data_IF_822045385441
#
_entry.id   IF_822045385441
#
_cell.length_a   1.000
_cell.length_b   1.000
_cell.length_c   1.000
_cell.angle_alpha   90.00
_cell.angle_beta   90.00
_cell.angle_gamma   90.00
#
_symmetry.space_group_name_H-M   'P 1'
#
loop_
_entity.id
_entity.type
_entity.pdbx_description
1 polymer ?
#
# COMPACT_ATOMS: atom_id res chain seq x y z
N UNK A 1 -7.64 -12.59 -52.97
CA UNK A 1 -8.02 -11.43 -52.25
C UNK A 1 -8.36 -12.10 -50.87
N UNK A 2 -7.65 -11.28 -49.89
CA UNK A 2 -8.39 -11.77 -48.78
C UNK A 2 -9.96 -11.15 -48.43
N UNK A 3 -10.83 -12.12 -47.78
CA UNK A 3 -11.84 -11.60 -47.21
C UNK A 3 -11.74 -10.45 -46.35
N UNK A 4 -12.86 -9.58 -45.94
CA UNK A 4 -13.23 -8.91 -45.08
C UNK A 4 -13.27 -9.33 -44.10
N UNK A 5 -14.08 -10.74 -43.88
CA UNK A 5 -14.16 -11.47 -42.40
C UNK A 5 -12.89 -11.85 -41.96
N UNK A 6 -11.82 -12.06 -43.06
CA UNK A 6 -10.62 -12.85 -42.42
C UNK A 6 -9.34 -11.51 -42.14
N UNK A 7 -10.02 -10.39 -42.54
CA UNK A 7 -9.43 -9.33 -42.13
C UNK A 7 -9.62 -8.66 -40.67
N UNK A 8 -10.96 -8.28 -40.37
CA UNK A 8 -11.74 -7.82 -39.38
C UNK A 8 -11.05 -9.32 -38.47
N UNK A 9 -11.39 -10.27 -38.42
CA UNK A 9 -10.78 -11.31 -37.83
C UNK A 9 -9.36 -11.44 -37.10
N UNK A 10 -8.47 -11.61 -38.61
CA UNK A 10 -7.10 -11.03 -38.16
C UNK A 10 -6.53 -9.92 -37.29
N UNK A 11 -7.30 -8.78 -37.59
CA UNK A 11 -6.88 -7.96 -37.07
C UNK A 11 -7.35 -7.29 -35.43
N UNK A 12 -8.96 -8.01 -35.32
CA UNK A 12 -9.01 -8.75 -33.44
C UNK A 12 -8.47 -9.38 -33.21
N UNK A 13 -7.60 -10.42 -33.19
CA UNK A 13 -6.67 -11.36 -32.95
C UNK A 13 -5.39 -10.53 -32.77
N UNK A 14 -5.22 -9.82 -33.05
CA UNK A 14 -3.87 -8.97 -33.68
C UNK A 14 -3.82 -7.97 -31.86
N UNK A 15 -4.74 -7.37 -32.17
CA UNK A 15 -5.41 -5.93 -30.89
C UNK A 15 -5.79 -7.12 -29.51
N UNK A 16 -6.29 -8.48 -29.24
CA UNK A 16 -6.00 -9.38 -28.24
C UNK A 16 -4.77 -9.44 -28.16
N UNK A 17 -3.66 -9.73 -28.42
CA UNK A 17 -2.58 -10.49 -28.36
C UNK A 17 -2.01 -9.07 -27.90
N UNK A 18 -2.28 -8.27 -28.59
CA UNK A 18 -1.51 -6.59 -28.16
C UNK A 18 -1.99 -6.33 -26.86
N UNK A 19 -2.96 -6.37 -26.33
CA UNK A 19 -3.19 -6.36 -25.09
C UNK A 19 -2.81 -6.90 -24.49
N UNK A 20 -3.14 -8.69 -24.42
CA UNK A 20 -2.76 -9.23 -23.77
C UNK A 20 -1.34 -9.10 -23.48
N UNK A 21 -0.18 -9.15 -24.10
CA UNK A 21 1.12 -8.60 -23.74
C UNK A 21 1.86 -7.59 -23.36
N UNK A 22 1.04 -6.23 -23.13
CA UNK A 22 0.75 -5.15 -22.72
C UNK A 22 0.72 -6.04 -21.09
N UNK A 23 -0.55 -6.01 -20.98
CA UNK A 23 -1.32 -6.03 -19.18
C UNK A 23 -0.54 -7.68 -18.78
N UNK A 24 0.60 -8.01 -19.38
CA UNK A 24 1.08 -9.12 -18.90
C UNK A 24 2.53 -8.98 -18.70
N UNK A 25 3.20 -8.07 -19.54
CA UNK A 25 4.55 -7.96 -20.01
C UNK A 25 5.28 -6.44 -19.73
N UNK A 26 3.97 -5.03 -20.17
CA UNK A 26 4.38 -3.72 -19.36
C UNK A 26 4.06 -2.89 -18.66
N UNK A 27 3.05 -2.90 -18.40
CA UNK A 27 2.16 -2.46 -17.94
C UNK A 27 1.96 -3.16 -15.80
N UNK A 28 2.29 -4.69 -15.63
CA UNK A 28 3.24 -4.79 -14.23
C UNK A 28 4.67 -4.31 -14.08
N UNK A 29 5.64 -4.00 -14.91
CA UNK A 29 7.00 -3.33 -14.50
C UNK A 29 6.53 -1.98 -14.87
N UNK A 30 5.47 -0.86 -15.01
CA UNK A 30 5.47 0.35 -15.42
C UNK A 30 5.27 1.15 -14.23
N UNK A 31 6.47 1.24 -12.98
CA UNK A 31 6.35 1.77 -12.02
C UNK A 31 5.66 3.11 -12.00
N UNK A 32 5.23 3.80 -11.70
CA UNK A 32 4.46 5.35 -11.47
C UNK A 32 4.94 5.66 -9.88
N UNK A 33 5.88 6.52 -10.02
CA UNK A 33 5.89 7.38 -8.89
C UNK A 33 4.94 8.87 -8.60
N UNK A 34 4.07 8.22 -7.60
CA UNK A 34 3.12 9.24 -6.87
C UNK A 34 3.21 10.46 -5.92
N UNK A 35 3.62 11.56 -6.19
CA UNK A 35 3.46 12.89 -5.09
C UNK A 35 2.35 13.25 -4.98
N UNK A 36 2.18 13.46 -3.35
CA UNK A 36 1.08 13.91 -2.31
C UNK A 36 1.17 15.04 -1.38
N UNK A 37 0.88 15.72 -1.06
CA UNK A 37 1.02 16.26 0.37
C UNK A 37 0.21 15.32 1.27
N UNK A 38 0.54 15.16 2.38
CA UNK A 38 0.22 14.92 3.63
C UNK A 38 0.04 15.62 5.04
N UNK A 39 -1.20 15.96 4.69
CA UNK A 39 -1.38 17.17 5.89
C UNK A 39 -1.75 16.76 7.14
N UNK A 40 -1.02 17.10 8.27
CA UNK A 40 -0.62 16.33 9.56
C UNK A 40 -1.26 17.74 10.74
N UNK A 41 -2.05 17.51 11.30
CA UNK A 41 -2.14 18.04 12.85
C UNK A 41 -1.40 18.07 13.43
N UNK A 42 -0.84 19.25 14.05
CA UNK A 42 0.19 19.32 15.39
C UNK A 42 1.46 18.71 14.60
N UNK A 43 1.32 18.92 13.14
CA UNK A 43 3.02 18.29 12.57
C UNK A 43 3.99 19.08 13.17
N UNK A 44 5.18 18.59 14.08
CA UNK A 44 6.23 19.27 13.72
C UNK A 44 7.11 20.30 13.41
N UNK A 45 7.59 20.94 13.35
CA UNK A 45 7.92 22.31 12.25
C UNK A 45 9.25 21.37 11.71
N UNK A 46 10.26 20.73 12.58
CA UNK A 46 11.50 19.85 12.06
C UNK A 46 11.21 18.58 10.67
N UNK A 47 9.41 18.18 10.97
CA UNK A 47 9.12 17.12 9.88
C UNK A 47 8.54 18.58 8.85
N UNK A 48 7.74 19.41 8.80
CA UNK A 48 6.99 20.42 7.77
C UNK A 48 8.27 20.25 6.35
N UNK A 49 7.72 19.63 5.20
CA UNK A 49 8.42 19.52 3.79
C UNK A 49 9.51 18.77 3.79
N UNK A 50 9.81 17.60 4.73
CA UNK A 50 10.43 16.42 4.73
C UNK A 50 9.28 15.30 3.75
N UNK A 51 10.02 14.18 4.05
CA UNK A 51 9.44 12.92 2.07
C UNK A 51 9.06 12.26 3.11
N UNK A 52 8.35 11.26 3.35
CA UNK A 52 7.54 9.79 3.86
C UNK A 52 7.37 9.17 2.05
N UNK A 53 7.71 7.99 2.25
CA UNK A 53 7.72 7.04 0.98
C UNK A 53 7.09 5.72 1.26
N UNK A 54 5.95 5.50 0.88
CA UNK A 54 5.38 4.40 1.11
C UNK A 54 5.69 3.19 -0.15
N UNK A 55 6.00 2.53 0.55
CA UNK A 55 6.10 1.05 -0.39
C UNK A 55 5.09 -0.17 0.03
N UNK A 56 4.23 -0.26 -0.74
CA UNK A 56 3.39 -2.03 -0.20
C UNK A 56 3.50 -2.90 -1.43
N UNK A 57 2.90 -3.89 -0.70
CA UNK A 57 2.65 -4.92 -1.68
C UNK A 57 3.99 -5.82 -2.67
N UNK A 58 5.02 -5.58 -2.32
CA UNK A 58 6.10 -6.01 -2.46
C UNK A 58 6.38 -7.61 -3.06
N UNK A 59 5.98 -8.25 -2.53
CA UNK A 59 5.60 -9.56 -2.74
C UNK A 59 6.81 -10.46 -3.26
N UNK A 60 7.70 -9.82 -2.70
CA UNK A 60 9.39 -10.72 -2.96
C UNK A 60 9.05 -12.24 -3.08
N UNK A 61 9.59 -12.69 -4.60
CA UNK A 61 9.18 -14.07 -4.58
C UNK A 61 9.11 -14.44 -6.08
N UNK A 62 8.97 -15.84 -6.25
CA UNK A 62 9.28 -16.59 -7.54
C UNK A 62 8.00 -15.74 -8.73
N UNK A 63 6.84 -14.77 -8.43
CA UNK A 63 5.99 -13.90 -9.26
C UNK A 63 6.36 -12.75 -10.02
N UNK A 64 7.39 -12.12 -8.70
CA UNK A 64 8.00 -10.81 -9.04
C UNK A 64 9.35 -10.68 -9.14
N UNK A 65 9.69 -9.91 -10.50
CA UNK A 65 11.36 -9.65 -10.79
C UNK A 65 12.36 -9.23 -10.10
N UNK A 66 12.85 -9.93 -9.48
CA UNK A 66 14.13 -9.38 -8.28
C UNK A 66 14.84 -7.94 -9.07
N UNK A 67 15.21 -8.24 -9.85
CA UNK A 67 15.48 -6.89 -10.96
C UNK A 67 14.94 -5.76 -10.63
N UNK A 68 13.26 -5.77 -11.13
CA UNK A 68 12.66 -5.17 -11.22
C UNK A 68 12.14 -4.25 -9.36
N UNK A 69 12.25 -5.37 -8.46
CA UNK A 69 12.27 -5.02 -7.25
C UNK A 69 13.27 -4.12 -6.58
N UNK A 70 14.35 -4.32 -7.24
CA UNK A 70 16.26 -3.56 -6.81
C UNK A 70 15.62 -2.39 -7.82
N UNK A 71 15.57 -2.73 -8.94
CA UNK A 71 15.38 -1.33 -10.02
C UNK A 71 14.31 -0.25 -8.96
N UNK A 72 13.17 -0.76 -8.45
CA UNK A 72 12.42 0.40 -7.59
C UNK A 72 12.85 0.68 -6.53
N UNK A 73 13.42 0.37 -5.96
CA UNK A 73 14.57 0.13 -4.57
C UNK A 73 15.66 1.35 -4.56
N UNK A 74 16.33 0.96 -5.91
CA UNK A 74 17.45 1.97 -6.56
C UNK A 74 16.15 3.54 -6.41
N UNK A 75 15.66 2.97 -7.11
CA UNK A 75 14.42 5.01 -7.77
C UNK A 75 14.06 5.57 -6.34
N UNK A 76 13.62 4.91 -5.32
CA UNK A 76 13.81 5.53 -4.47
C UNK A 76 14.79 5.49 -3.45
N UNK A 77 15.70 5.14 -3.18
CA UNK A 77 17.02 5.82 -2.78
C UNK A 77 17.18 6.83 -3.28
N UNK A 78 17.39 6.81 -4.58
CA UNK A 78 17.78 8.17 -5.42
C UNK A 78 17.01 9.18 -4.66
N UNK A 79 16.23 9.49 -4.15
CA UNK A 79 14.99 10.41 -3.85
C UNK A 79 15.75 10.82 -2.18
N UNK A 80 16.38 9.98 -1.76
CA UNK A 80 17.22 10.34 -0.14
C UNK A 80 16.07 10.74 0.53
N UNK A 81 14.69 9.55 0.70
CA UNK A 81 13.67 10.37 1.90
C UNK A 81 13.97 10.05 2.68
N UNK A 82 13.09 11.48 3.83
CA UNK A 82 13.46 11.20 5.71
C UNK A 82 12.84 9.87 5.74
N UNK A 83 11.46 9.37 5.78
CA UNK A 83 10.73 8.39 6.45
C UNK A 83 10.98 7.02 5.11
N UNK A 84 10.63 6.14 5.53
CA UNK A 84 9.93 5.30 4.29
C UNK A 84 9.20 4.38 5.34
N UNK A 85 8.52 3.75 4.74
CA UNK A 85 6.90 2.46 5.39
C UNK A 85 6.80 1.89 4.73
N UNK A 86 7.00 0.65 4.78
CA UNK A 86 6.31 -0.62 4.24
C UNK A 86 4.99 -1.06 4.58
N UNK A 87 3.70 -1.02 3.65
CA UNK A 87 2.62 -1.41 4.61
C UNK A 87 2.40 -2.81 4.14
N UNK A 88 2.79 -3.56 4.00
CA UNK A 88 2.74 -5.15 4.94
C UNK A 88 2.67 -5.73 2.91
N UNK A 89 2.81 -7.47 3.06
CA UNK A 89 3.34 -8.04 2.06
C UNK A 89 4.38 -8.00 1.33
N UNK A 90 5.29 -8.22 2.42
CA UNK A 90 6.78 -8.19 1.92
C UNK A 90 7.48 -9.15 1.02
N UNK A 91 6.19 -10.34 1.60
CA UNK A 91 6.61 -12.02 0.71
C UNK A 91 5.57 -12.36 0.36
N UNK A 92 5.70 -13.45 -0.93
CA UNK A 92 4.73 -14.41 -1.61
C UNK A 92 4.46 -15.27 -0.49
N UNK A 93 3.75 -15.89 -0.05
CA UNK A 93 3.47 -16.68 0.84
C UNK A 93 3.90 -18.11 0.75
N UNK A 94 5.48 -18.44 0.11
CA UNK A 94 5.32 -19.23 -0.26
C UNK A 94 6.95 -20.00 1.30
N UNK A 95 6.67 -21.44 1.52
CA UNK A 95 7.75 -21.79 2.43
C UNK A 95 9.57 -22.16 1.85
N UNK A 96 10.48 -21.43 2.41
CA UNK A 96 11.93 -21.02 2.03
C UNK A 96 12.15 -19.86 1.05
N UNK A 97 11.26 -19.23 1.16
CA UNK A 97 11.38 -17.43 0.50
C UNK A 97 12.33 -16.64 1.54
N UNK A 98 12.45 -17.10 2.63
CA UNK A 98 13.37 -16.28 3.83
C UNK A 98 14.59 -15.50 3.56
N UNK A 99 15.42 -16.71 2.64
CA UNK A 99 16.79 -16.66 2.22
C UNK A 99 16.83 -15.57 1.25
N UNK A 100 15.60 -15.67 0.18
CA UNK A 100 15.54 -15.32 -1.24
C UNK A 100 15.39 -13.41 -0.68
N UNK A 101 14.45 -13.35 0.38
CA UNK A 101 14.00 -12.05 0.61
C UNK A 101 14.80 -11.19 1.48
N UNK A 102 15.73 -12.00 2.29
CA UNK A 102 17.00 -11.28 2.99
C UNK A 102 18.03 -10.93 1.99
N UNK A 103 18.00 -11.47 0.46
CA UNK A 103 18.97 -10.87 -0.17
C UNK A 103 18.85 -10.06 -0.91
N UNK A 104 16.97 -9.61 -1.29
CA UNK A 104 16.20 -8.61 -2.28
C UNK A 104 16.34 -7.17 -1.10
N UNK A 105 16.15 -7.49 -0.03
CA UNK A 105 15.48 -6.69 1.05
C UNK A 105 17.13 -5.88 1.41
N UNK A 106 17.86 -6.68 1.46
CA UNK A 106 19.69 -5.52 1.52
C UNK A 106 19.35 -4.47 0.51
N UNK A 107 19.04 -4.71 -0.34
CA UNK A 107 18.57 -3.10 -1.00
C UNK A 107 17.45 -2.50 -1.07
N UNK A 108 16.93 -2.45 0.62
CA UNK A 108 15.82 -1.98 0.67
C UNK A 108 16.09 -0.31 0.97
N UNK A 109 15.31 0.91 0.38
CA UNK A 109 15.92 1.88 0.91
C UNK A 109 15.20 2.46 1.93
N UNK A 110 16.26 3.17 2.68
CA UNK A 110 16.38 3.50 4.05
C UNK A 110 16.42 4.93 4.41
N UNK A 111 14.76 5.08 4.98
CA UNK A 111 14.65 6.71 5.29
C UNK A 111 15.85 7.42 6.32
N UNK A 112 16.13 8.78 6.39
CA UNK A 112 17.31 9.27 6.94
C UNK A 112 16.85 9.17 8.39
N UNK A 113 15.26 9.28 8.77
CA UNK A 113 14.64 9.42 10.59
C UNK A 113 14.52 8.09 10.73
N UNK A 114 13.45 7.41 9.53
CA UNK A 114 13.42 5.95 10.22
C UNK A 114 12.58 5.44 8.81
N UNK A 115 13.15 3.88 9.05
CA UNK A 115 12.27 2.42 8.25
C UNK A 115 11.51 1.72 9.22
N UNK A 116 10.50 2.10 9.03
CA UNK A 116 9.37 1.28 9.56
C UNK A 116 8.61 0.46 8.74
N UNK A 117 8.07 -0.74 9.32
CA UNK A 117 6.59 -2.00 8.21
C UNK A 117 5.85 -2.50 9.17
N UNK A 118 5.21 -2.15 8.44
CA UNK A 118 3.52 -3.57 9.14
C UNK A 118 3.68 -4.98 8.46
N UNK A 119 2.93 -5.73 8.92
CA UNK A 119 3.46 -7.47 8.21
C UNK A 119 1.47 -6.83 7.25
N UNK A 120 1.75 -7.54 6.13
CA UNK A 120 0.19 -7.49 5.44
C UNK A 120 -0.02 -9.59 5.92
N UNK A 121 -1.05 -9.94 5.42
CA UNK A 121 -1.64 -11.16 5.74
C UNK A 121 -0.59 -12.43 4.82
N UNK A 122 -0.24 -12.10 3.45
CA UNK A 122 1.17 -12.85 3.05
C UNK A 122 2.09 -13.03 3.98
N UNK A 123 2.40 -12.26 4.81
CA UNK A 123 3.61 -12.51 5.62
C UNK A 123 3.41 -13.79 6.54
N UNK A 124 2.27 -13.88 7.06
CA UNK A 124 1.81 -15.20 7.59
C UNK A 124 1.86 -16.51 6.85
N UNK A 125 2.49 -16.76 5.61
CA UNK A 125 2.76 -17.99 4.61
C UNK A 125 0.90 -18.54 4.54
N UNK A 126 1.07 -19.71 3.86
CA UNK A 126 -0.17 -20.06 3.54
C UNK A 126 -1.28 -19.78 4.56
N UNK A 127 -2.67 -19.55 3.93
CA UNK A 127 -3.58 -19.75 4.55
C UNK A 127 -3.72 -18.22 5.65
N UNK A 128 -2.74 -17.96 5.56
CA UNK A 128 -2.28 -16.49 6.74
C UNK A 128 -2.40 -17.18 8.49
N UNK A 129 -1.72 -18.21 8.28
CA UNK A 129 -1.60 -18.66 9.93
C UNK A 129 -0.63 -19.41 9.98
N UNK A 130 0.42 -19.04 9.44
CA UNK A 130 1.83 -19.21 10.37
C UNK A 130 2.50 -18.51 10.95
N UNK A 131 2.79 -17.44 12.36
CA UNK A 131 3.05 -16.41 12.84
C UNK A 131 4.49 -16.56 13.10
N UNK A 132 5.10 -18.23 12.90
CA UNK A 132 6.44 -18.42 13.46
C UNK A 132 7.64 -18.22 11.55
N UNK A 133 6.45 -18.12 10.15
CA UNK A 133 6.54 -17.18 9.67
C UNK A 133 7.01 -15.77 9.53
N UNK A 134 6.35 -15.01 9.55
CA UNK A 134 5.88 -13.70 10.32
C UNK A 134 7.01 -13.28 11.29
N UNK A 135 7.32 -14.14 12.29
CA UNK A 135 8.40 -13.54 13.07
C UNK A 135 10.02 -14.26 12.65
N UNK A 136 10.23 -15.14 12.01
CA UNK A 136 11.65 -15.29 11.42
C UNK A 136 11.37 -14.12 9.75
N UNK A 137 10.73 -13.40 9.53
CA UNK A 137 10.65 -12.00 8.28
C UNK A 137 11.01 -10.78 9.46
N UNK A 138 10.39 -10.58 10.59
CA UNK A 138 10.55 -9.79 10.97
C UNK A 138 11.97 -9.85 11.62
N UNK A 139 12.50 -11.13 12.24
CA UNK A 139 13.60 -10.94 12.70
C UNK A 139 14.84 -10.65 11.64
N UNK A 140 14.22 -11.05 10.03
CA UNK A 140 15.14 -10.47 9.05
C UNK A 140 15.32 -9.22 8.92
N UNK A 141 14.14 -8.54 8.56
CA UNK A 141 14.10 -7.08 8.41
C UNK A 141 14.73 -6.54 9.50
N UNK A 142 14.44 -6.81 10.32
CA UNK A 142 15.20 -5.77 11.55
C UNK A 142 16.58 -6.11 11.52
N UNK A 143 17.40 -6.77 11.06
CA UNK A 143 18.59 -7.45 11.11
C UNK A 143 19.13 -5.85 9.72
N UNK A 144 18.32 -6.22 9.07
CA UNK A 144 18.06 -4.99 7.41
C UNK A 144 17.78 -3.36 8.34
N UNK A 145 17.61 -3.00 9.58
CA UNK A 145 17.04 -1.94 9.76
C UNK A 145 16.05 -1.41 9.57
N UNK A 146 14.95 -2.55 9.63
CA UNK A 146 13.49 -2.16 9.62
C UNK A 146 13.00 -2.49 10.50
N UNK A 147 12.36 -1.43 11.21
CA UNK A 147 11.64 -2.06 12.26
C UNK A 147 9.84 -1.93 12.28
N UNK A 148 9.61 -3.48 12.17
CA UNK A 148 8.12 -3.93 12.01
C UNK A 148 7.91 -4.00 13.40
N UNK A 149 6.11 -2.91 12.98
CA UNK A 149 5.89 -2.35 13.89
C UNK A 149 4.58 -3.83 13.99
N UNK A 150 3.86 -4.03 15.08
CA UNK A 150 2.91 -5.42 15.40
C UNK A 150 1.68 -4.93 16.29
N UNK A 151 0.98 -3.82 16.42
CA UNK A 151 -0.04 -3.09 17.25
C UNK A 151 1.07 -2.22 18.17
N UNK A 152 1.98 -1.91 17.31
CA UNK A 152 3.01 -1.10 18.54
C UNK A 152 3.27 0.66 17.60
N UNK A 153 3.68 1.46 18.32
CA UNK A 153 4.41 3.10 18.23
C UNK A 153 5.37 2.85 17.98
N UNK A 154 5.80 3.95 17.24
CA UNK A 154 6.94 4.52 16.61
C UNK A 154 6.95 5.90 16.98
N UNK A 155 7.45 6.31 17.64
CA UNK A 155 8.35 7.84 17.34
C UNK A 155 9.34 8.52 16.48
N UNK A 156 8.93 8.93 15.62
CA UNK A 156 9.77 9.88 14.59
C UNK A 156 9.73 11.45 14.35
N UNK A 157 10.42 11.89 15.47
CA UNK A 157 10.87 13.29 15.33
C UNK A 157 9.97 14.14 15.76
N UNK A 158 8.78 13.82 16.41
CA UNK A 158 7.74 14.19 17.52
C UNK A 158 6.49 13.64 16.15
N UNK A 159 5.93 13.34 15.26
CA UNK A 159 5.59 12.23 14.65
C UNK A 159 5.01 10.50 15.40
N UNK A 160 4.12 10.52 16.04
CA UNK A 160 3.97 9.27 16.30
C UNK A 160 3.47 8.12 15.07
N UNK A 161 4.01 7.00 14.48
CA UNK A 161 3.24 6.40 14.02
C UNK A 161 3.16 4.74 14.79
N UNK A 162 1.69 4.68 14.27
CA UNK A 162 1.34 3.44 14.71
C UNK A 162 1.16 2.36 13.58
N UNK A 163 1.97 1.08 14.29
CA UNK A 163 1.54 0.22 12.60
C UNK A 163 0.31 -0.90 13.68
N UNK A 164 -0.32 -1.06 12.89
CA UNK A 164 -1.65 -2.40 13.12
C UNK A 164 -0.74 -3.77 12.54
N UNK A 165 -1.42 -4.69 13.45
CA UNK A 165 -0.97 -6.31 12.59
C UNK A 165 -1.99 -6.62 11.85
N UNK A 166 -2.00 -7.48 11.03
CA UNK A 166 -2.66 -7.91 9.87
C UNK A 166 -4.40 -8.49 10.20
N UNK A 167 -5.05 -7.90 9.43
CA UNK A 167 -6.65 -8.19 10.08
C UNK A 167 -6.96 -9.81 9.91
N UNK A 168 -6.63 -10.42 8.27
CA UNK A 168 -7.19 -11.64 7.87
C UNK A 168 -6.07 -12.52 8.63
N UNK A 169 -4.71 -12.38 9.02
CA UNK A 169 -4.33 -13.19 9.97
C UNK A 169 -4.46 -13.13 11.68
N UNK A 170 -5.62 -12.17 11.58
CA UNK A 170 -6.35 -12.13 12.87
C UNK A 170 -5.39 -11.72 14.11
N UNK A 171 -4.79 -10.70 14.14
CA UNK A 171 -3.71 -10.22 14.79
C UNK A 171 -3.95 -8.21 15.09
N UNK A 172 -5.20 -8.76 14.59
CA UNK A 172 -5.18 -6.98 14.19
C UNK A 172 -5.71 -6.59 15.78
N UNK A 173 -5.66 -5.45 16.48
CA UNK A 173 -5.85 -4.97 17.53
C UNK A 173 -5.66 -3.31 17.62
N UNK A 174 -6.50 -2.92 17.24
CA UNK A 174 -6.25 -1.60 17.27
C UNK A 174 -6.87 -0.86 18.77
N UNK A 175 -7.20 -1.52 19.41
CA UNK A 175 -7.81 -0.84 20.74
C UNK A 175 -6.05 -0.54 21.97
N UNK A 176 -5.18 -1.96 21.83
CA UNK A 176 -3.93 -1.99 22.22
C UNK A 176 -3.20 -1.22 21.37
N UNK A 177 -3.34 -1.05 20.60
CA UNK A 177 -2.40 -0.39 19.57
C UNK A 177 -2.50 1.29 19.83
N UNK A 178 -3.75 1.86 19.58
CA UNK A 178 -4.39 2.93 20.03
C UNK A 178 -4.32 3.70 20.95
N UNK A 179 -4.05 2.73 22.08
CA UNK A 179 -4.14 3.00 23.96
C UNK A 179 -2.41 3.83 23.96
N UNK A 180 -1.63 2.99 23.34
CA UNK A 180 -0.31 3.47 23.42
C UNK A 180 0.30 5.24 22.67
N UNK A 181 -0.80 5.63 22.20
CA UNK A 181 -0.77 7.19 21.60
C UNK A 181 -1.48 7.89 22.72
N UNK A 182 -0.08 9.32 22.86
CA UNK A 182 -0.30 10.16 23.57
C UNK A 182 -1.46 10.99 22.65
N UNK A 183 -2.28 11.32 22.79
CA UNK A 183 -3.97 11.79 22.11
C UNK A 183 -3.28 13.66 21.33
N UNK A 184 -2.49 14.36 22.47
CA UNK A 184 -2.01 15.14 22.38
C UNK A 184 -1.00 15.95 20.99
N UNK A 185 -0.79 14.47 20.91
CA UNK A 185 0.50 14.66 19.87
C UNK A 185 -0.15 14.01 18.53
N UNK A 186 0.69 14.81 16.75
CA UNK A 186 0.25 14.07 15.77
C UNK A 186 0.54 12.28 15.77
N UNK A 187 -0.15 12.44 15.14
CA UNK A 187 -0.39 10.81 14.58
C UNK A 187 -0.65 9.99 13.48
N UNK A 188 0.02 8.71 12.52
CA UNK A 188 -0.05 8.63 11.53
C UNK A 188 -0.42 7.08 11.72
N UNK A 189 -1.42 6.17 11.04
CA UNK A 189 -1.64 5.06 11.22
C UNK A 189 -0.80 4.10 9.86
N UNK A 190 -0.99 3.52 10.09
CA UNK A 190 -0.47 2.12 9.35
C UNK A 190 -1.64 0.91 9.10
N UNK A 191 -1.68 0.62 8.38
CA UNK A 191 -2.56 -0.67 8.29
C UNK A 191 -2.48 -1.69 6.81
N UNK A 192 -2.30 -2.50 6.73
CA UNK A 192 -2.04 -3.21 5.06
C UNK A 192 -3.55 -3.19 4.71
N UNK A 193 -4.46 -4.05 5.32
CA UNK A 193 -6.22 -4.43 4.74
C UNK A 193 -6.83 -3.00 5.32
N UNK A 194 -7.08 -2.24 4.11
CA UNK A 194 -8.13 -1.25 4.16
C UNK A 194 -9.69 -1.24 4.87
N UNK A 195 -9.90 -2.69 4.94
CA UNK A 195 -11.21 -2.78 5.63
C UNK A 195 -11.29 -2.61 7.58
N UNK A 196 -10.10 -2.75 7.90
CA UNK A 196 -9.84 -2.23 9.15
C UNK A 196 -10.33 -1.13 9.88
N UNK A 197 -10.70 -0.15 8.53
CA UNK A 197 -11.27 1.03 8.94
C UNK A 197 -12.45 1.01 9.44
N UNK A 198 -13.22 0.12 8.80
CA UNK A 198 -14.77 -0.04 9.17
C UNK A 198 -15.36 -1.21 10.56
N UNK A 199 -13.86 -1.59 10.97
CA UNK A 199 -13.69 -2.25 12.04
C UNK A 199 -14.48 -1.21 13.49
N UNK A 200 -14.73 -2.54 14.94
CA UNK A 200 -14.15 -1.25 15.99
C UNK A 200 -13.29 -1.26 16.31
N UNK A 201 -12.46 -0.41 17.53
CA UNK A 201 -11.78 0.58 18.20
C UNK A 201 -10.86 1.26 17.56
N UNK A 202 -10.88 2.19 16.61
CA UNK A 202 -10.57 3.52 16.33
C UNK A 202 -11.25 4.83 16.83
N UNK A 203 -11.88 4.61 18.17
CA UNK A 203 -12.36 5.51 18.96
C UNK A 203 -11.51 6.74 19.08
N UNK A 204 -11.50 7.63 19.10
CA UNK A 204 -10.13 8.83 19.38
C UNK A 204 -9.37 9.05 17.95
N UNK A 205 -8.96 7.94 17.40
CA UNK A 205 -8.23 8.37 16.02
C UNK A 205 -8.33 8.96 15.58
N UNK A 206 -7.38 10.45 15.25
CA UNK A 206 -7.89 11.37 14.32
C UNK A 206 -6.89 11.48 12.88
N UNK A 207 -6.76 11.32 11.73
CA UNK A 207 -6.02 11.77 10.96
C UNK A 207 -5.84 11.04 9.98
N UNK A 208 -4.58 10.52 9.46
CA UNK A 208 -4.01 9.31 7.96
C UNK A 208 -4.02 7.84 8.69
N UNK A 209 -4.21 6.88 7.66
CA UNK A 209 -4.50 5.76 7.63
C UNK A 209 -3.61 5.46 6.30
N UNK A 210 -2.69 4.71 6.15
CA UNK A 210 -1.65 4.68 5.37
C UNK A 210 -1.77 3.10 4.74
N UNK A 211 -2.44 2.44 3.91
CA UNK A 211 -2.84 0.84 3.74
C UNK A 211 -1.88 0.63 2.04
N UNK A 212 -2.12 -0.87 2.11
CA UNK A 212 -2.15 -1.47 0.52
C UNK A 212 -3.18 -1.89 0.65
N UNK A 213 -2.84 -3.76 -0.10
CA UNK A 213 -3.17 -5.14 0.09
C UNK A 213 -4.28 -4.90 -1.26
N UNK A 214 -5.27 -4.10 -2.06
CA UNK A 214 -6.16 -4.19 -2.98
C UNK A 214 -5.31 -4.10 -4.52
N UNK A 215 -4.16 -4.00 -5.01
CA UNK A 215 -3.59 -3.49 -5.59
C UNK A 215 -4.44 -2.49 -6.46
N UNK A 216 -4.86 -1.88 -6.01
CA UNK A 216 -6.08 -1.19 -7.48
C UNK A 216 -6.69 -1.85 -8.18
N UNK A 217 -7.18 -3.54 -7.11
CA UNK A 217 -7.85 -4.69 -8.01
C UNK A 217 -6.76 -4.87 -9.29
N UNK A 218 -5.75 -4.63 -9.63
CA UNK A 218 -4.51 -4.66 -10.60
C UNK A 218 -4.86 -4.86 -11.65
N UNK A 219 -6.11 -5.28 -12.63
CA UNK A 219 -6.66 -4.75 -13.64
C UNK A 219 -8.43 -4.29 -13.59
N UNK A 220 -8.20 -2.93 -13.90
CA UNK A 220 -9.47 -2.09 -13.74
C UNK A 220 -10.09 -1.84 -15.35
N UNK A 221 -11.33 -2.23 -15.99
CA UNK A 221 -11.60 -1.85 -16.83
C UNK A 221 -12.10 -0.60 -17.37
N UNK A 222 -11.91 0.09 -18.42
CA UNK A 222 -12.44 1.63 -18.85
C UNK A 222 -13.95 1.93 -18.17
N UNK A 223 -14.45 2.49 -17.31
CA UNK A 223 -15.43 3.25 -17.16
C UNK A 223 -16.21 1.82 -15.79
N UNK A 224 -15.60 0.84 -15.50
CA UNK A 224 -16.38 -0.52 -15.15
C UNK A 224 -15.07 -0.20 -13.85
N UNK A 225 -15.66 -0.74 -12.34
CA UNK A 225 -14.60 -1.30 -10.90
C UNK A 225 -13.97 -2.58 -11.30
N UNK A 226 -13.01 -2.71 -10.66
CA UNK A 226 -12.41 -4.21 -10.91
C UNK A 226 -12.90 -5.13 -10.83
N UNK A 227 -12.82 -6.29 -11.41
CA UNK A 227 -13.82 -7.63 -11.15
C UNK A 227 -13.10 -8.27 -9.83
N UNK A 228 -11.86 -7.99 -9.69
CA UNK A 228 -11.65 -8.74 -8.43
C UNK A 228 -10.67 -7.88 -7.63
N UNK A 229 -11.01 -7.81 -6.63
CA UNK A 229 -11.02 -7.00 -5.31
C UNK A 229 -10.73 -7.81 -3.89
N UNK A 230 -9.73 -7.74 -2.88
CA UNK A 230 -9.95 -8.70 -2.13
C UNK A 230 -10.21 -7.75 -0.79
N UNK A 231 -11.45 -7.45 -0.54
CA UNK A 231 -11.80 -6.48 0.06
C UNK A 231 -13.12 -6.77 0.59
N UNK A 232 -13.85 -6.67 1.48
CA UNK A 232 -15.45 -6.67 1.84
C UNK A 232 -15.74 -5.32 1.55
N UNK A 233 -15.32 -4.22 1.81
CA UNK A 233 -16.08 -2.86 1.11
C UNK A 233 -15.71 -2.96 -0.41
N UNK A 234 -15.86 -3.02 -1.05
CA UNK A 234 -15.66 -2.65 -2.44
C UNK A 234 -15.22 -1.47 -3.16
N UNK A 235 -15.66 -0.20 -1.77
CA UNK A 235 -15.07 0.82 -2.35
C UNK A 235 -13.68 1.21 -1.93
N UNK A 236 -12.83 0.50 -1.53
CA UNK A 236 -11.75 0.79 -1.24
C UNK A 236 -10.90 0.20 -2.46
N UNK A 237 -10.47 0.92 -3.81
CA UNK A 237 -10.05 0.38 -4.22
C UNK A 237 -8.39 0.97 -4.63
N UNK A 238 -8.15 2.28 -4.47
CA UNK A 238 -7.02 2.66 -4.72
C UNK A 238 -7.12 4.73 -4.63
N UNK A 239 -5.72 5.18 -3.65
CA UNK A 239 -6.05 6.65 -3.70
C UNK A 239 -6.47 6.95 -2.30
N UNK A 240 -7.05 8.48 -2.09
CA UNK A 240 -7.62 8.81 -0.83
C UNK A 240 -9.16 8.43 -0.71
N UNK A 241 -9.42 8.40 0.76
CA UNK A 241 -10.44 8.02 1.07
C UNK A 241 -10.92 8.87 2.57
N UNK A 242 -11.48 9.90 2.25
CA UNK A 242 -12.68 10.56 3.21
C UNK A 242 -13.29 9.60 4.76
N UNK A 243 -13.40 9.72 5.75
CA UNK A 243 -14.10 8.68 6.61
C UNK A 243 -14.42 9.40 8.02
N UNK A 244 -15.22 8.23 8.10
CA UNK A 244 -16.21 8.97 9.53
C UNK A 244 -14.70 9.15 10.78
N UNK A 245 -15.26 9.93 11.46
CA UNK A 245 -14.21 10.95 12.89
C UNK A 245 -12.83 11.48 12.09
N UNK A 246 -13.10 12.39 11.20
CA UNK A 246 -12.27 12.89 10.84
C UNK A 246 -10.79 11.81 10.64
N UNK A 247 -11.10 10.89 10.07
CA UNK A 247 -10.01 9.78 9.39
C UNK A 247 -9.78 9.86 7.91
N UNK A 248 -9.00 9.83 7.51
CA UNK A 248 -8.73 9.91 5.93
C UNK A 248 -7.92 8.41 6.07
N UNK A 249 -7.84 7.89 4.68
CA UNK A 249 -7.00 6.89 4.21
C UNK A 249 -6.72 7.25 2.98
N UNK A 250 -5.21 6.60 2.90
CA UNK A 250 -4.59 6.60 1.15
C UNK A 250 -4.20 4.88 1.28
N UNK A 251 -4.74 4.42 -0.15
CA UNK A 251 -4.52 2.98 -0.12
C UNK A 251 -3.52 2.79 -1.94
N UNK A 252 -2.47 2.90 -1.69
CA UNK A 252 -1.68 2.09 -2.38
C UNK A 252 -1.74 1.08 -3.49
N UNK A 253 -1.32 1.20 -4.39
CA UNK A 253 -1.59 0.01 -5.57
C UNK A 253 -0.94 -0.72 -5.55
N UNK A 254 -0.08 -0.56 -4.76
CA UNK A 254 1.26 -1.76 -4.59
C UNK A 254 2.86 -2.01 -5.74
N UNK A 255 3.33 -2.23 -5.30
CA UNK A 255 4.83 -2.41 -6.12
C UNK A 255 4.26 -3.50 -6.97
N UNK A 256 4.65 -4.48 -6.22
CA UNK A 256 4.35 -6.36 -6.78
C UNK A 256 3.20 -7.17 -7.12
N UNK A 257 3.01 -8.33 -7.09
CA UNK A 257 1.65 -8.47 -7.66
C UNK A 257 1.66 -10.34 -7.11
N UNK A 258 0.23 -11.05 -6.80
CA UNK A 258 0.47 -12.23 -7.07
C UNK A 258 0.48 -13.11 -8.32
N UNK A 259 -0.65 -12.11 -9.48
CA UNK A 259 -0.84 -12.64 -10.96
C UNK A 259 0.27 -11.37 -11.49
N UNK A 260 1.31 -12.27 -12.46
CA UNK A 260 2.12 -10.90 -13.27
C UNK A 260 0.84 -10.48 -14.37
N UNK A 261 -0.40 -9.32 -14.11
CA UNK A 261 -1.26 -9.15 -14.66
C UNK A 261 -1.56 -7.53 -13.97
N UNK A 262 -1.33 -6.95 -14.79
CA UNK A 262 -2.29 -5.19 -14.52
C UNK A 262 -2.80 -4.59 -16.11
N UNK A 263 -3.50 -4.16 -15.82
CA UNK A 263 -4.30 -3.54 -16.73
C UNK A 263 -5.24 -2.08 -16.65
N UNK A 264 -4.69 -0.98 -16.70
CA UNK A 264 -4.97 0.43 -16.15
C UNK A 264 -5.19 0.79 -14.75
N UNK A 265 -4.19 0.11 -14.16
CA UNK A 265 -3.65 0.23 -12.77
C UNK A 265 -2.31 -0.19 -12.67
N UNK A 266 -1.36 0.60 -12.61
CA UNK A 266 0.13 0.81 -13.00
C UNK A 266 0.81 0.83 -11.15
N UNK A 267 1.62 -0.31 -11.15
CA UNK A 267 2.71 -0.11 -9.84
C UNK A 267 2.86 1.56 -8.97
N UNK A 268 2.72 1.23 -8.38
CA UNK A 268 3.04 2.85 -7.54
C UNK A 268 4.04 2.99 -6.14
N UNK A 269 4.87 3.49 -6.25
CA UNK A 269 5.01 4.24 -4.97
C UNK A 269 5.11 5.52 -4.67
N UNK A 270 4.28 6.20 -3.26
CA UNK A 270 3.81 6.87 -3.09
C UNK A 270 4.97 7.89 -2.34
N UNK A 271 4.93 9.25 -2.55
CA UNK A 271 6.06 10.24 -2.27
C UNK A 271 4.82 10.56 -1.09
N UNK A 272 4.69 11.10 -0.10
CA UNK A 272 3.73 12.08 0.67
C UNK A 272 4.92 13.17 0.95
N UNK A 273 4.56 14.59 0.56
CA UNK A 273 5.64 15.89 1.57
C UNK A 273 4.09 15.87 2.89
N UNK A 274 5.20 15.74 4.06
CA UNK A 274 4.86 16.06 5.22
C UNK A 274 4.14 17.76 5.22
N UNK A 275 3.12 18.27 6.12
CA UNK A 275 2.65 19.27 5.72
C UNK A 275 1.80 19.73 6.87
N UNK A 276 1.73 20.77 7.68
CA UNK A 276 1.02 21.23 8.69
C UNK A 276 -0.76 21.41 8.02
N UNK A 277 -1.47 20.59 8.50
CA UNK A 277 -3.24 21.26 8.60
C UNK A 277 -3.16 22.18 8.09
N UNK A 278 -3.72 22.91 7.09
CA UNK A 278 -3.85 24.27 7.13
C UNK A 278 -3.65 25.03 5.56
N UNK A 279 -2.53 24.34 5.99
CA UNK A 279 -0.84 25.14 4.96
C UNK A 279 -1.06 24.54 3.39
N UNK A 280 -2.50 23.67 3.03
CA UNK A 280 -2.78 24.04 1.62
C UNK A 280 -3.20 24.81 1.16
N UNK A 281 -2.05 25.95 0.27
CA UNK A 281 -2.87 27.02 -0.25
C UNK A 281 -3.05 26.78 -1.71
N UNK A 282 -4.01 27.49 -1.74
CA UNK A 282 -5.22 27.17 -3.18
C UNK A 282 -4.17 26.83 -4.17
N UNK A 283 -3.15 26.93 -4.06
CA UNK A 283 -2.13 26.54 -5.70
C UNK A 283 -1.37 24.93 -6.04
N UNK A 284 -1.35 24.14 -4.76
CA UNK A 284 -1.46 23.16 -5.17
C UNK A 284 -2.50 22.60 -5.39
N UNK A 285 -2.48 22.42 -6.96
CA UNK A 285 -3.76 21.66 -7.86
C UNK A 285 -3.65 20.06 -7.96
N UNK A 286 -3.23 19.53 -6.98
CA UNK A 286 -3.28 18.25 -7.15
C UNK A 286 -4.44 17.67 -6.32
N UNK A 287 -5.16 18.18 -6.39
CA UNK A 287 -6.25 18.04 -6.03
C UNK A 287 -6.62 16.57 -5.81
N UNK A 288 -6.84 15.88 -4.80
CA UNK A 288 -7.07 14.02 -4.51
C UNK A 288 -7.80 13.35 -5.41
N UNK A 289 -7.60 12.82 -5.93
CA UNK A 289 -8.87 12.32 -7.43
C UNK A 289 -9.90 11.46 -6.19
N UNK A 290 -11.09 12.56 -6.86
CA UNK A 290 -12.55 12.24 -6.19
C UNK A 290 -12.31 11.02 -6.39
N UNK A 291 -12.41 9.63 -5.03
CA UNK A 291 -13.29 8.40 -5.33
C UNK A 291 -14.37 8.65 -6.27
N UNK A 292 -14.13 8.10 -7.54
CA UNK A 292 -15.10 7.32 -8.54
C UNK A 292 -16.67 7.49 -7.42
N UNK A 293 -17.41 7.97 -8.24
CA UNK A 293 -18.77 7.73 -7.95
C UNK A 293 -19.17 6.46 -7.22
N UNK A 294 -19.44 6.99 -5.55
CA UNK A 294 -20.78 6.17 -4.66
C UNK A 294 -21.34 4.86 -5.31
N UNK A 295 -20.97 3.74 -4.92
CA UNK A 295 -22.11 3.03 -4.95
C UNK A 295 -23.05 2.92 -3.77
N UNK A 296 -24.53 2.54 -3.97
CA UNK A 296 -24.85 2.71 -3.09
C UNK A 296 -24.85 1.95 -1.74
N UNK A 297 -25.36 2.74 -0.51
CA UNK A 297 -24.86 1.90 0.82
C UNK A 297 -26.10 0.75 0.62
N UNK A 298 -24.90 -0.30 1.50
CA UNK A 298 -25.93 -1.14 1.84
C UNK A 298 -26.65 -0.87 2.31
N UNK A 299 -27.82 -1.60 2.39
CA UNK A 299 -28.93 -1.50 3.26
C UNK A 299 -28.64 -2.54 4.03
N UNK A 300 -29.18 -1.55 5.41
CA UNK A 300 -28.88 -2.46 6.74
C UNK A 300 -29.63 -3.75 6.29
N UNK A 301 -29.06 -5.05 7.17
CA UNK A 301 -29.81 -6.47 7.35
C UNK A 301 -30.54 -6.15 8.19
N UNK A 302 -31.81 -6.18 8.29
CA UNK A 302 -33.33 -6.18 8.72
C UNK A 302 -32.91 -7.58 9.49
N UNK A 303 -33.17 -8.05 10.39
CA UNK A 303 -33.08 -9.05 11.36
C UNK A 303 -32.49 -10.62 10.59
#
# INVERSE_FOLDING_TARGET
MISRRRLVGGSAAALASGLGLYTWLIEPHWLEVVRRPLPIAGLPTSLAGRTLVQLSDLHVGPRVSDRYVLDTFRRVSDLAPDIVVVTGDFTSYQAGLLKHAERIYAGLPHGRLATLGILGNHDYGPGWSHPEMAARLVDVLAGLGVRILRNEVADVGGLQIVGMDDLWAHHFDPVGALAQLDRERPSLALSHNPDTVDRAGWDGFEGWILAGHTHGGQCKPPFLPPPILPVNNRRYTAGAFDLTGKRRMYISRGVGHLIQARFNVRPEVTIFELAPAGRLTEGASGAWPSPGVAAPEPRAAQD
#
